data_IF_624877363293
#
_entry.id   IF_624877363293
#
_cell.length_a   1.000
_cell.length_b   1.000
_cell.length_c   1.000
_cell.angle_alpha   90.00
_cell.angle_beta   90.00
_cell.angle_gamma   90.00
#
_symmetry.space_group_name_H-M   'P 1'
#
loop_
_entity.id
_entity.type
_entity.pdbx_description
1 polymer ?
#
# COMPACT_ATOMS: atom_id res chain seq x y z
N UNK A 1 47.96 22.23 34.82
CA UNK A 1 46.57 21.19 35.70
C UNK A 1 45.77 21.47 34.28
N UNK A 2 45.72 20.06 33.75
CA UNK A 2 44.36 20.33 32.45
C UNK A 2 43.17 19.49 32.98
N UNK A 3 42.27 20.33 32.62
CA UNK A 3 40.58 19.75 32.93
C UNK A 3 40.30 18.78 32.02
N UNK A 4 39.94 17.72 32.49
CA UNK A 4 40.03 16.67 31.99
C UNK A 4 38.14 16.83 31.14
N UNK A 5 37.68 16.83 29.67
CA UNK A 5 36.69 17.22 29.06
C UNK A 5 35.92 16.49 29.77
N UNK A 6 34.71 16.80 29.77
CA UNK A 6 33.25 16.20 30.25
C UNK A 6 32.74 15.05 28.91
N UNK A 7 32.71 13.96 29.39
CA UNK A 7 31.98 13.40 28.74
C UNK A 7 30.54 13.53 28.67
N UNK A 8 30.23 14.31 27.92
CA UNK A 8 29.06 14.39 27.16
C UNK A 8 28.06 12.86 27.12
N UNK A 9 27.44 12.52 27.91
CA UNK A 9 26.49 11.59 28.00
C UNK A 9 25.49 11.57 27.56
N UNK A 10 25.19 11.23 26.18
CA UNK A 10 24.41 10.89 25.33
C UNK A 10 22.98 10.73 26.29
N UNK A 11 22.16 11.71 26.55
CA UNK A 11 20.57 10.93 26.74
C UNK A 11 20.05 10.60 25.36
N UNK A 12 19.72 8.89 25.97
CA UNK A 12 19.53 8.00 24.79
C UNK A 12 17.67 8.09 25.33
N UNK A 13 17.42 8.28 26.04
CA UNK A 13 15.96 8.39 26.65
C UNK A 13 14.91 8.64 25.75
N UNK A 14 15.24 9.63 24.67
CA UNK A 14 14.02 9.83 24.12
C UNK A 14 13.95 9.22 22.43
N UNK A 15 14.44 8.25 22.42
CA UNK A 15 13.49 7.69 20.97
C UNK A 15 12.12 7.09 21.63
N UNK A 16 11.06 7.69 21.10
CA UNK A 16 9.89 6.75 21.47
C UNK A 16 9.53 5.58 20.85
N UNK A 17 9.18 4.77 21.23
CA UNK A 17 8.54 3.89 20.75
C UNK A 17 7.28 3.97 19.38
N UNK A 18 7.34 3.75 18.19
CA UNK A 18 6.44 4.05 17.22
C UNK A 18 5.70 3.05 16.77
N UNK A 19 4.48 3.02 16.30
CA UNK A 19 4.01 1.76 15.59
C UNK A 19 3.34 2.50 14.76
N UNK A 20 3.66 0.92 13.72
CA UNK A 20 3.75 1.08 12.09
C UNK A 20 2.73 0.14 11.72
N UNK A 21 2.29 0.03 10.15
CA UNK A 21 1.14 -0.92 9.35
C UNK A 21 2.30 -1.19 8.33
N UNK A 22 2.19 -2.47 8.29
CA UNK A 22 2.53 -2.87 6.20
C UNK A 22 1.82 -2.15 5.06
N UNK A 23 2.07 -1.44 4.70
CA UNK A 23 1.00 -1.18 3.27
C UNK A 23 0.99 -2.13 2.11
N UNK A 24 0.11 -1.62 1.06
CA UNK A 24 0.02 -2.62 -0.25
C UNK A 24 1.61 -2.41 -0.93
N UNK A 25 2.41 -1.68 -1.01
CA UNK A 25 3.88 -1.40 -1.29
C UNK A 25 4.52 -2.52 -0.62
N UNK A 26 4.50 -3.18 0.25
CA UNK A 26 5.33 -3.80 1.28
C UNK A 26 6.08 -2.91 1.64
N UNK A 27 5.91 -2.02 2.91
CA UNK A 27 6.82 -1.03 3.29
C UNK A 27 6.24 -0.85 4.54
N UNK A 28 6.43 -0.60 5.68
CA UNK A 28 5.99 -0.31 6.91
C UNK A 28 5.85 1.52 6.96
N UNK A 29 4.83 1.47 7.30
CA UNK A 29 4.31 2.74 7.31
C UNK A 29 4.26 3.20 8.85
N UNK A 30 4.08 4.84 8.89
CA UNK A 30 4.22 4.93 10.64
C UNK A 30 3.02 5.25 10.65
N UNK A 31 2.06 5.29 12.03
CA UNK A 31 0.68 5.68 12.02
C UNK A 31 1.27 7.21 12.61
N UNK A 32 0.58 7.88 11.50
CA UNK A 32 0.91 9.35 11.73
C UNK A 32 -0.81 10.13 12.87
N UNK A 33 -0.71 11.53 13.30
CA UNK A 33 -1.95 11.84 13.60
C UNK A 33 -2.23 13.00 12.83
N UNK A 34 -3.63 12.73 12.31
CA UNK A 34 -4.53 13.27 11.60
C UNK A 34 -5.15 14.68 12.18
N UNK A 35 -5.45 15.67 10.89
CA UNK A 35 -6.81 16.93 11.31
C UNK A 35 -7.91 16.25 12.12
N UNK A 36 -8.07 14.88 11.05
CA UNK A 36 -9.73 14.17 12.04
C UNK A 36 -9.72 13.38 12.73
N UNK A 37 -8.54 13.63 13.63
CA UNK A 37 -8.50 12.48 14.88
C UNK A 37 -8.12 11.37 14.54
N UNK A 38 -7.72 10.70 13.48
CA UNK A 38 -6.63 9.58 13.51
C UNK A 38 -6.27 9.25 14.74
N UNK A 39 -6.33 7.59 14.54
CA UNK A 39 -5.54 6.89 16.05
C UNK A 39 -3.77 7.79 15.89
N UNK A 40 -3.52 7.72 16.49
CA UNK A 40 -1.91 8.33 16.51
C UNK A 40 -0.99 7.12 17.15
N UNK A 41 0.10 6.77 16.46
CA UNK A 41 1.25 6.44 16.93
C UNK A 41 1.52 6.46 18.80
N UNK A 42 1.61 7.58 18.82
CA UNK A 42 1.24 7.59 20.08
C UNK A 42 -0.06 7.37 21.27
N UNK A 43 -1.20 6.86 20.43
CA UNK A 43 -2.58 6.69 21.55
C UNK A 43 -2.56 4.94 21.04
N UNK A 44 -1.65 4.78 19.96
CA UNK A 44 -1.49 3.28 19.98
C UNK A 44 -0.87 2.47 20.98
N UNK A 45 0.78 3.23 21.15
CA UNK A 45 1.35 3.27 22.19
C UNK A 45 0.54 3.02 23.79
N UNK A 46 -0.07 4.35 24.14
CA UNK A 46 -0.94 4.41 25.66
C UNK A 46 -1.63 3.22 25.62
N UNK A 47 -2.25 2.74 24.42
CA UNK A 47 -3.49 1.85 24.59
C UNK A 47 -2.55 0.32 24.81
N UNK A 48 -1.50 0.13 23.99
CA UNK A 48 -0.58 -0.96 24.41
C UNK A 48 -0.45 -1.26 25.47
N UNK A 49 0.42 -0.19 26.41
CA UNK A 49 0.72 -0.16 27.75
C UNK A 49 -0.39 -0.66 28.86
N UNK A 50 -1.47 -0.29 28.82
CA UNK A 50 -3.00 -0.10 29.17
C UNK A 50 -2.79 -1.92 29.14
N UNK A 51 -3.36 -2.13 27.83
CA UNK A 51 -2.87 -4.03 27.78
C UNK A 51 -2.64 -4.53 26.47
N UNK A 52 -1.63 -5.20 26.64
CA UNK A 52 -0.89 -5.79 25.18
C UNK A 52 -1.84 -6.80 25.08
N UNK A 53 -2.44 -7.67 25.17
CA UNK A 53 -3.81 -8.53 24.74
C UNK A 53 -5.27 -7.83 24.78
N UNK A 54 -5.24 -6.54 24.91
CA UNK A 54 -6.78 -6.21 24.30
C UNK A 54 -7.26 -5.68 23.06
N UNK A 55 -8.26 -5.92 22.26
CA UNK A 55 -8.39 -5.86 21.63
C UNK A 55 -8.78 -3.84 20.57
N UNK A 56 -8.33 -3.04 19.98
CA UNK A 56 -8.88 -1.83 20.30
C UNK A 56 -9.71 -1.83 19.28
N UNK A 57 -11.00 -1.22 19.59
CA UNK A 57 -11.59 -0.49 18.24
C UNK A 57 -12.08 0.83 18.29
N UNK A 58 -11.32 1.13 16.90
CA UNK A 58 -11.05 2.22 16.47
C UNK A 58 -12.38 2.78 15.46
N UNK A 59 -13.74 3.28 16.43
CA UNK A 59 -14.72 3.73 15.63
C UNK A 59 -14.86 4.61 14.30
N UNK A 60 -13.91 5.83 14.94
CA UNK A 60 -13.77 7.01 13.57
C UNK A 60 -13.44 6.30 12.28
N UNK A 61 -12.10 5.17 12.36
CA UNK A 61 -11.83 4.75 11.04
C UNK A 61 -12.34 3.21 10.65
N UNK A 62 -13.78 2.96 11.73
CA UNK A 62 -13.83 1.57 11.25
C UNK A 62 -12.99 -0.14 11.22
N UNK A 63 -11.85 0.71 12.34
CA UNK A 63 -10.61 -0.33 12.46
C UNK A 63 -10.55 -1.11 13.46
N UNK A 64 -10.07 -2.05 13.92
CA UNK A 64 -10.09 -3.04 14.83
C UNK A 64 -8.05 -3.38 14.76
N UNK A 65 -7.97 -2.94 15.86
CA UNK A 65 -6.07 -3.12 16.37
C UNK A 65 -6.24 -4.38 17.16
N UNK A 66 -5.31 -5.13 16.92
CA UNK A 66 -5.02 -6.92 17.91
C UNK A 66 -4.02 -6.75 18.30
N UNK A 67 -3.30 -5.76 19.10
CA UNK A 67 -1.83 -5.70 19.61
C UNK A 67 -1.37 -7.27 19.57
N UNK A 68 -1.90 -8.54 20.03
CA UNK A 68 -1.74 -9.92 20.56
C UNK A 68 -1.09 -10.56 19.16
N UNK A 69 -2.27 -10.38 18.00
CA UNK A 69 -2.35 -10.51 16.85
C UNK A 69 -1.06 -9.76 16.15
N UNK A 70 -0.89 -8.68 16.61
CA UNK A 70 0.09 -7.69 15.64
C UNK A 70 -0.86 -7.79 14.44
N UNK A 71 -1.99 -7.32 14.24
CA UNK A 71 -3.11 -6.85 13.28
C UNK A 71 -4.00 -6.03 13.12
N UNK A 72 -3.93 -5.09 12.29
CA UNK A 72 -5.35 -4.60 11.89
C UNK A 72 -6.25 -4.76 10.49
N UNK A 73 -7.52 -5.07 11.16
CA UNK A 73 -8.90 -4.95 10.56
C UNK A 73 -9.60 -4.28 9.95
N UNK A 74 -9.79 -3.84 9.17
CA UNK A 74 -11.04 -3.27 8.59
C UNK A 74 -12.17 -3.73 8.68
N UNK A 75 -12.92 -3.03 9.50
CA UNK A 75 -14.37 -3.26 9.70
C UNK A 75 -15.43 -3.63 8.26
N UNK A 76 -14.81 -2.65 7.61
CA UNK A 76 -15.65 -2.42 6.22
C UNK A 76 -15.92 -3.54 5.52
N UNK A 77 -14.69 -3.85 4.94
CA UNK A 77 -14.23 -4.68 4.10
C UNK A 77 -13.35 -6.29 4.34
N UNK A 78 -13.35 -6.12 6.21
CA UNK A 78 -12.81 -7.55 6.66
C UNK A 78 -10.73 -7.30 6.22
N UNK A 79 -10.58 -6.95 5.44
CA UNK A 79 -9.20 -6.79 4.96
C UNK A 79 -8.05 -6.42 6.54
N UNK A 80 -7.07 -7.82 6.66
CA UNK A 80 -6.52 -7.30 7.36
C UNK A 80 -5.25 -7.04 7.19
N UNK A 81 -4.23 -6.32 7.49
CA UNK A 81 -2.67 -5.93 7.95
C UNK A 81 -2.03 -6.15 8.60
N UNK A 82 -0.76 -6.38 8.98
CA UNK A 82 0.54 -6.58 9.92
C UNK A 82 0.40 -4.93 10.33
N UNK A 83 0.79 -4.84 11.55
CA UNK A 83 1.52 -3.56 12.39
C UNK A 83 2.35 -4.26 13.38
N UNK A 84 3.31 -3.38 13.44
CA UNK A 84 4.37 -3.62 14.75
C UNK A 84 5.06 -2.69 15.36
N UNK A 85 5.58 -2.72 16.23
CA UNK A 85 6.26 -2.08 17.55
C UNK A 85 7.47 -1.63 17.22
N UNK A 86 8.28 -0.44 16.75
CA UNK A 86 9.85 -0.45 16.73
C UNK A 86 10.16 1.11 16.73
N UNK A 87 11.68 1.28 16.97
CA UNK A 87 12.35 2.29 17.50
C UNK A 87 11.83 3.76 16.31
N UNK A 88 11.49 4.75 17.22
CA UNK A 88 10.54 5.90 16.45
C UNK A 88 12.05 6.85 15.66
N UNK A 89 12.83 6.15 14.48
CA UNK A 89 13.61 6.65 13.54
C UNK A 89 11.98 7.67 12.26
N UNK A 90 12.23 8.67 12.96
CA UNK A 90 10.96 9.68 11.81
C UNK A 90 12.00 9.30 10.51
N UNK A 91 11.34 7.86 9.71
CA UNK A 91 11.80 7.90 8.38
C UNK A 91 10.34 8.59 7.09
N UNK A 92 10.52 9.57 7.02
CA UNK A 92 9.58 10.19 5.82
C UNK A 92 9.58 9.35 5.00
N UNK A 93 8.67 7.75 4.69
CA UNK A 93 8.95 7.24 3.67
C UNK A 93 8.82 7.56 2.29
N UNK A 94 9.79 6.73 1.23
CA UNK A 94 10.26 7.00 0.09
C UNK A 94 9.06 5.78 -0.84
N UNK A 95 8.11 5.23 -0.34
CA UNK A 95 7.23 4.22 -0.82
C UNK A 95 6.30 5.17 -1.33
N UNK A 96 6.22 6.20 -1.82
CA UNK A 96 5.50 7.25 -2.49
C UNK A 96 6.39 7.26 -3.83
N UNK A 97 7.83 6.86 -4.43
CA UNK A 97 7.81 6.83 -5.04
C UNK A 97 9.36 5.36 -6.03
N UNK A 98 9.45 4.22 -4.58
CA UNK A 98 9.80 3.28 -4.86
C UNK A 98 8.92 2.20 -5.37
N UNK A 99 9.24 1.35 -6.07
CA UNK A 99 8.51 0.39 -6.19
C UNK A 99 8.31 -0.78 -5.23
N UNK A 100 7.50 -1.64 -5.20
CA UNK A 100 6.74 -2.48 -4.31
C UNK A 100 8.54 -3.71 -3.99
N UNK A 101 8.27 -3.76 -2.56
CA UNK A 101 9.45 -4.75 -2.54
C UNK A 101 9.83 -5.80 -2.86
N UNK A 102 8.35 -6.41 -3.41
CA UNK A 102 8.23 -7.89 -4.06
C UNK A 102 8.34 -7.88 -5.03
N UNK A 103 9.07 -6.58 -5.66
CA UNK A 103 8.92 -7.16 -7.06
C UNK A 103 10.33 -7.90 -7.91
N UNK A 104 10.77 -8.54 -8.54
CA UNK A 104 12.05 -8.73 -8.69
C UNK A 104 12.74 -7.70 -9.57
N UNK A 105 14.38 -8.19 -9.87
CA UNK A 105 15.54 -7.29 -10.23
C UNK A 105 14.72 -7.38 -11.63
N UNK A 106 14.56 -6.38 -12.57
CA UNK A 106 14.12 -6.36 -13.96
C UNK A 106 15.43 -6.10 -14.62
N UNK A 107 15.47 -6.17 -15.95
CA UNK A 107 16.07 -5.54 -16.85
C UNK A 107 15.90 -4.09 -16.76
N UNK A 108 16.99 -2.95 -16.75
CA UNK A 108 16.26 -1.80 -16.76
C UNK A 108 16.67 -1.24 -18.16
N UNK A 109 16.85 -1.79 -19.22
CA UNK A 109 16.35 -1.72 -20.86
C UNK A 109 14.89 -1.36 -21.12
N UNK A 110 14.26 -2.35 -20.57
CA UNK A 110 13.04 -2.87 -20.71
C UNK A 110 12.18 -2.13 -20.33
N UNK A 111 11.50 -0.96 -20.98
CA UNK A 111 9.95 -0.29 -20.33
C UNK A 111 8.78 -1.02 -19.42
N UNK A 112 9.21 -2.26 -19.83
CA UNK A 112 8.03 -3.22 -18.64
C UNK A 112 8.67 -4.37 -19.01
N UNK A 113 7.77 -5.36 -18.08
CA UNK A 113 8.08 -6.95 -17.42
C UNK A 113 7.19 -7.63 -17.19
N UNK A 114 6.97 -8.85 -17.90
CA UNK A 114 5.66 -10.04 -17.49
C UNK A 114 6.56 -10.62 -16.54
N UNK A 115 6.20 -11.09 -15.26
CA UNK A 115 6.41 -11.70 -14.05
C UNK A 115 5.60 -13.03 -14.48
N UNK A 116 6.09 -14.08 -15.08
CA UNK A 116 4.86 -15.41 -14.60
C UNK A 116 4.22 -15.75 -12.66
N UNK A 117 2.92 -15.58 -12.49
CA UNK A 117 2.96 -16.07 -11.10
C UNK A 117 2.52 -17.54 -10.98
N UNK A 118 3.27 -18.52 -10.14
CA UNK A 118 3.02 -19.63 -9.77
C UNK A 118 1.90 -20.48 -9.13
N UNK A 119 1.14 -20.42 -9.50
CA UNK A 119 0.01 -20.94 -8.60
C UNK A 119 -0.23 -21.47 -7.25
N UNK A 120 1.43 -21.96 -6.80
CA UNK A 120 1.59 -22.02 -4.86
C UNK A 120 1.91 -20.97 -4.97
N UNK A 121 1.59 -19.45 -5.48
CA UNK A 121 2.40 -17.82 -4.46
C UNK A 121 0.73 -17.31 -3.69
N UNK A 122 1.50 -16.89 -2.71
CA UNK A 122 0.31 -16.22 -2.44
C UNK A 122 -0.63 -15.35 -3.30
N UNK A 123 0.08 -14.74 -3.73
CA UNK A 123 -0.08 -13.20 -4.32
C UNK A 123 -0.98 -13.97 -5.82
N UNK A 124 -0.38 -15.12 -6.29
CA UNK A 124 -1.48 -15.86 -7.05
C UNK A 124 -2.47 -16.41 -6.72
N UNK A 125 -2.84 -16.95 -5.50
CA UNK A 125 -4.18 -16.91 -5.15
C UNK A 125 -4.88 -16.17 -4.52
N UNK A 126 -4.18 -14.65 -4.07
CA UNK A 126 -5.29 -13.24 -3.89
C UNK A 126 -5.98 -12.98 -5.44
N UNK A 127 -4.92 -12.33 -5.84
CA UNK A 127 -5.35 -12.75 -7.92
C UNK A 127 -6.53 -13.43 -8.34
N UNK A 128 -6.44 -14.51 -7.91
CA UNK A 128 -7.14 -15.68 -8.73
C UNK A 128 -8.63 -15.78 -7.65
N UNK A 129 -8.70 -15.26 -6.15
CA UNK A 129 -9.82 -15.24 -5.68
C UNK A 129 -10.28 -13.65 -5.97
N UNK A 130 -9.90 -12.81 -6.01
CA UNK A 130 -10.26 -11.94 -6.77
C UNK A 130 -10.92 -11.76 -8.11
N UNK A 131 -10.19 -12.33 -9.09
CA UNK A 131 -11.13 -12.75 -10.25
C UNK A 131 -12.38 -13.68 -10.21
N UNK A 132 -12.55 -14.59 -9.23
CA UNK A 132 -13.37 -15.22 -9.01
C UNK A 132 -14.99 -15.04 -8.45
N UNK A 133 -14.16 -13.89 -7.08
CA UNK A 133 -15.34 -13.93 -6.29
C UNK A 133 -15.92 -12.46 -6.69
N UNK A 134 -15.25 -11.46 -7.11
CA UNK A 134 -15.45 -10.21 -7.52
C UNK A 134 -15.55 -9.82 -9.29
N UNK A 135 -14.85 -10.63 -9.28
CA UNK A 135 -14.95 -10.68 -11.12
C UNK A 135 -15.86 -11.41 -11.88
N UNK A 136 -16.58 -12.40 -11.00
CA UNK A 136 -17.40 -13.27 -11.73
C UNK A 136 -17.26 -14.03 -12.77
N UNK A 137 -15.67 -14.02 -13.00
CA UNK A 137 -15.23 -14.34 -13.96
C UNK A 137 -14.74 -16.20 -13.38
N UNK A 138 -16.21 -17.03 -13.78
CA UNK A 138 -16.33 -17.94 -13.38
C UNK A 138 -15.61 -19.12 -14.92
N UNK A 139 -14.72 -18.93 -15.30
CA UNK A 139 -13.25 -19.30 -16.50
C UNK A 139 -12.37 -20.04 -15.72
N UNK A 140 -11.76 -20.91 -16.14
CA UNK A 140 -10.40 -21.60 -15.77
C UNK A 140 -9.09 -20.41 -16.54
N UNK A 141 -8.72 -20.15 -15.06
CA UNK A 141 -7.23 -19.31 -15.43
C UNK A 141 -6.32 -19.58 -15.83
N UNK A 142 -5.75 -19.52 -17.16
CA UNK A 142 -4.62 -20.45 -17.90
C UNK A 142 -3.63 -19.37 -17.38
N UNK A 143 -2.86 -18.54 -17.99
CA UNK A 143 -1.93 -17.81 -16.76
C UNK A 143 -2.57 -16.79 -15.77
N UNK A 144 -1.63 -16.12 -14.84
CA UNK A 144 -1.29 -15.02 -14.35
C UNK A 144 -0.20 -14.33 -14.55
N UNK A 145 0.25 -12.98 -14.71
CA UNK A 145 1.28 -12.33 -14.90
C UNK A 145 0.98 -11.04 -14.04
N UNK A 146 2.42 -10.97 -13.15
CA UNK A 146 2.03 -9.63 -12.82
C UNK A 146 3.08 -8.34 -14.00
N UNK A 147 2.42 -7.15 -13.91
CA UNK A 147 3.16 -5.90 -15.00
C UNK A 147 4.40 -5.55 -13.92
N UNK A 148 5.44 -4.98 -14.20
CA UNK A 148 6.46 -4.83 -13.55
C UNK A 148 6.76 -3.34 -14.85
N UNK A 149 5.89 -1.78 -14.66
CA UNK A 149 6.41 -1.26 -14.55
C UNK A 149 7.15 -0.17 -14.03
N UNK A 150 8.26 0.33 -14.20
CA UNK A 150 8.97 1.45 -12.73
C UNK A 150 8.39 2.72 -13.24
N UNK A 151 8.13 3.31 -14.52
CA UNK A 151 7.72 4.43 -15.08
C UNK A 151 6.37 4.69 -14.83
N UNK A 152 5.43 3.86 -15.57
CA UNK A 152 4.12 3.91 -14.97
C UNK A 152 3.61 3.65 -13.77
N UNK A 153 5.01 2.78 -12.67
CA UNK A 153 4.08 3.09 -11.20
C UNK A 153 4.54 4.21 -10.05
N UNK A 154 6.07 5.15 -10.85
CA UNK A 154 6.07 6.15 -10.68
C UNK A 154 4.73 7.30 -10.77
N UNK A 155 4.47 7.26 -12.39
CA UNK A 155 3.28 8.22 -12.31
C UNK A 155 2.28 7.86 -11.80
N UNK A 156 2.08 6.66 -11.40
CA UNK A 156 0.55 6.32 -10.56
C UNK A 156 0.71 6.98 -9.62
N UNK A 157 2.02 6.52 -8.71
CA UNK A 157 2.48 7.53 -6.98
C UNK A 157 2.00 9.08 -6.99
N UNK A 158 3.16 9.43 -7.97
CA UNK A 158 2.96 11.06 -8.34
C UNK A 158 1.44 11.30 -8.11
N UNK A 159 0.23 11.02 -9.23
CA UNK A 159 -0.56 11.27 -9.23
C UNK A 159 -1.39 11.14 -8.01
N UNK A 160 -0.99 9.42 -7.27
CA UNK A 160 -2.10 9.86 -5.99
C UNK A 160 -1.45 10.73 -5.22
N UNK A 161 -0.48 11.27 -4.87
CA UNK A 161 0.13 12.10 -4.39
C UNK A 161 -0.53 13.65 -4.12
N UNK A 162 -0.93 13.59 -5.79
CA UNK A 162 -1.32 15.44 -6.12
C UNK A 162 -3.02 14.79 -5.91
N UNK A 163 -3.61 14.05 -5.88
CA UNK A 163 -4.47 14.32 -5.45
C UNK A 163 -4.96 14.28 -4.25
N UNK A 164 -3.89 13.41 -3.22
CA UNK A 164 -4.31 13.82 -1.93
C UNK A 164 -3.86 15.33 -1.32
N UNK A 165 -2.87 15.83 -2.07
CA UNK A 165 -2.91 17.56 -1.70
C UNK A 165 -4.37 18.51 -2.30
N UNK A 166 -4.59 17.88 -3.44
CA UNK A 166 -5.46 19.12 -4.32
C UNK A 166 -6.97 18.85 -3.46
N UNK A 167 -7.33 17.48 -2.33
CA UNK A 167 -8.50 17.25 -2.13
C UNK A 167 -7.81 17.81 -0.45
N UNK A 168 -7.13 17.85 0.15
CA UNK A 168 -6.80 17.81 1.78
C UNK A 168 -6.85 16.44 2.44
N UNK A 169 -6.69 15.62 1.55
CA UNK A 169 -6.84 14.29 2.29
C UNK A 169 -5.37 13.53 2.38
N UNK A 170 -5.03 12.54 3.43
CA UNK A 170 -3.96 12.08 3.70
C UNK A 170 -4.14 10.46 2.93
N UNK A 171 -5.06 9.81 2.81
CA UNK A 171 -5.93 8.63 1.92
C UNK A 171 -6.84 9.03 0.80
N UNK A 172 -6.44 8.10 -0.28
CA UNK A 172 -7.25 8.33 -1.42
C UNK A 172 -8.13 7.15 -1.29
N UNK A 173 -9.47 6.50 -1.52
CA UNK A 173 -10.01 5.49 -1.82
C UNK A 173 -8.94 5.00 -3.46
N UNK A 174 -8.57 3.71 -3.30
CA UNK A 174 -7.81 3.25 -4.24
C UNK A 174 -9.14 1.99 -4.45
N UNK A 175 -9.58 1.36 -5.21
CA UNK A 175 -10.34 0.60 -5.75
C UNK A 175 -9.40 -0.87 -6.96
N UNK A 176 -9.66 -1.39 -6.76
CA UNK A 176 -8.97 -3.36 -7.91
C UNK A 176 -10.13 -2.49 -8.62
N UNK A 177 -9.98 -2.82 -9.66
CA UNK A 177 -10.73 -2.96 -11.24
C UNK A 177 -10.32 -3.62 -12.33
N UNK A 178 -11.33 -4.17 -12.57
CA UNK A 178 -11.21 -5.59 -14.20
C UNK A 178 -11.03 -4.27 -15.17
N UNK A 179 -10.09 -4.82 -15.90
CA UNK A 179 -10.20 -3.96 -17.49
C UNK A 179 -9.96 -5.14 -18.89
N UNK A 180 -11.50 -5.26 -19.48
CA UNK A 180 -10.72 -6.60 -20.62
C UNK A 180 -10.64 -5.36 -21.52
N UNK A 181 -9.87 -6.16 -22.61
CA UNK A 181 -9.02 -5.82 -24.15
C UNK A 181 -8.50 -6.40 -25.21
N UNK A 182 -8.67 -6.80 -26.33
CA UNK A 182 -7.85 -7.64 -27.30
C UNK A 182 -6.34 -7.38 -26.75
N UNK A 183 -5.81 -8.67 -27.51
CA UNK A 183 -4.60 -8.88 -27.17
C UNK A 183 -3.57 -7.92 -27.97
N UNK A 184 -3.98 -7.68 -29.19
CA UNK A 184 -3.26 -6.05 -29.70
C UNK A 184 -3.35 -5.19 -28.86
N UNK A 185 -3.98 -5.15 -27.53
CA UNK A 185 -3.94 -3.48 -27.01
C UNK A 185 -3.00 -3.92 -25.72
N UNK A 186 -2.80 -5.13 -25.40
CA UNK A 186 -1.93 -5.38 -24.15
C UNK A 186 -0.76 -5.05 -24.40
N UNK A 187 0.26 -5.13 -25.14
CA UNK A 187 1.70 -4.33 -25.64
C UNK A 187 1.87 -2.89 -25.51
N UNK A 188 0.79 -1.91 -25.69
CA UNK A 188 0.45 -0.28 -25.59
C UNK A 188 0.33 -0.32 -24.33
N UNK A 189 -1.39 -1.25 -23.48
CA UNK A 189 -1.59 -1.05 -21.96
C UNK A 189 -0.23 -0.81 -21.09
N UNK A 190 0.61 -2.20 -21.21
CA UNK A 190 1.80 -2.21 -20.53
C UNK A 190 3.09 -1.19 -20.25
N UNK A 191 2.83 -0.70 -21.97
CA UNK A 191 4.20 -0.10 -21.75
C UNK A 191 3.55 1.67 -22.10
N UNK A 192 2.68 2.01 -22.12
CA UNK A 192 2.42 3.41 -22.71
C UNK A 192 1.20 3.70 -21.41
N UNK A 193 0.68 2.65 -20.71
CA UNK A 193 -0.62 3.30 -19.72
C UNK A 193 -1.70 3.13 -20.31
N UNK A 194 -3.27 3.08 -20.07
CA UNK A 194 -4.68 3.47 -20.50
C UNK A 194 -4.45 4.54 -21.33
N UNK A 195 -4.82 4.42 -22.73
CA UNK A 195 -5.34 5.56 -23.58
C UNK A 195 -6.71 6.27 -23.55
N UNK A 196 -6.99 6.98 -23.25
CA UNK A 196 -8.47 7.40 -23.26
C UNK A 196 -9.05 7.59 -24.31
N UNK A 197 -8.76 8.03 -25.59
CA UNK A 197 -8.53 8.16 -26.47
C UNK A 197 -8.79 6.90 -27.76
N UNK A 198 -8.40 5.97 -27.09
CA UNK A 198 -9.02 4.89 -27.09
C UNK A 198 -9.88 3.99 -26.79
N UNK A 199 -10.77 4.52 -25.31
CA UNK A 199 -12.07 3.89 -24.77
C UNK A 199 -13.08 4.27 -25.65
N UNK A 200 -13.10 4.69 -26.59
CA UNK A 200 -14.19 4.82 -27.49
C UNK A 200 -14.77 4.00 -27.63
N UNK A 201 -14.26 2.64 -28.31
CA UNK A 201 -14.41 1.55 -29.09
C UNK A 201 -15.74 0.80 -28.72
N UNK A 202 -15.39 0.38 -27.70
CA UNK A 202 -16.71 -0.99 -26.07
C UNK A 202 -17.49 0.20 -25.32
N UNK A 203 -18.60 0.79 -25.44
CA UNK A 203 -19.74 1.43 -24.46
C UNK A 203 -19.37 2.28 -24.16
N UNK A 204 -20.27 3.11 -24.56
CA UNK A 204 -20.72 4.87 -24.22
C UNK A 204 -21.83 5.10 -22.80
N UNK A 205 -22.40 4.10 -22.21
CA UNK A 205 -23.56 4.36 -21.50
C UNK A 205 -23.14 5.69 -20.52
N UNK A 206 -21.98 5.75 -19.76
CA UNK A 206 -21.95 6.39 -18.77
C UNK A 206 -20.44 7.34 -19.15
N UNK A 207 -19.98 7.39 -20.24
CA UNK A 207 -19.73 8.62 -21.01
C UNK A 207 -17.68 7.62 -21.38
N UNK A 208 -16.97 9.20 -22.26
CA UNK A 208 -15.89 8.91 -23.09
C UNK A 208 -14.64 8.97 -21.50
N UNK A 209 -14.48 8.28 -20.86
CA UNK A 209 -13.42 8.72 -19.93
C UNK A 209 -12.67 9.70 -19.59
N UNK A 210 -13.28 10.42 -18.65
CA UNK A 210 -12.29 11.25 -17.70
C UNK A 210 -12.38 11.41 -16.73
#
# INVERSE_FOLDING_TARGET
MWSYGGVEDMDTSDTPWCWFYLADCGRWHQFEEDVNGSISSEDLEKFYLRGPKEVLRNSCQSTMIDFSAMLQTDLATGRQRRIKRDYGIKRSCSCFSAPPVFWERTDPSKAYQLIPLSEVTAEYQTVRNYVVQEGLLNKTITALYRIQNFDLWEIFCRKRKQLMRLHGVQQIPERHLFHGTDVKNVHNICKYNFDLHLAGQHGHAYGTGR
#
